data_IF_947532349784
#
_entry.id   IF_947532349784
#
_cell.length_a   1.000
_cell.length_b   1.000
_cell.length_c   1.000
_cell.angle_alpha   90.00
_cell.angle_beta   90.00
_cell.angle_gamma   90.00
#
_symmetry.space_group_name_H-M   'P 1'
#
loop_
_entity.id
_entity.type
_entity.pdbx_description
1 polymer ?
#
# COMPACT_ATOMS: atom_id res chain seq x y z
N UNK A 1 18.65 28.82 1.17
CA UNK A 1 17.93 29.97 1.21
C UNK A 1 16.87 29.86 2.44
N UNK A 2 17.05 30.70 3.27
CA UNK A 2 16.61 31.18 4.84
C UNK A 2 15.67 30.42 4.99
N UNK A 3 15.54 29.81 6.26
CA UNK A 3 14.22 29.24 6.67
C UNK A 3 13.77 30.33 7.94
N UNK A 4 12.62 30.79 7.49
CA UNK A 4 12.01 32.02 8.99
C UNK A 4 11.51 30.59 9.78
N UNK A 5 12.13 30.28 10.55
CA UNK A 5 11.25 30.23 12.25
C UNK A 5 10.53 30.96 12.52
N UNK A 6 9.33 30.59 12.47
CA UNK A 6 8.17 31.57 13.43
C UNK A 6 8.00 30.60 14.25
N UNK A 7 8.09 30.91 15.45
CA UNK A 7 8.42 30.46 16.71
C UNK A 7 6.95 30.64 17.20
N UNK A 8 5.42 29.75 16.94
CA UNK A 8 4.58 29.76 17.60
C UNK A 8 4.23 28.25 17.72
N UNK A 9 4.08 27.71 18.78
CA UNK A 9 3.90 26.49 19.77
C UNK A 9 2.72 25.56 18.48
N UNK A 10 3.29 24.86 18.12
CA UNK A 10 2.46 23.49 17.30
C UNK A 10 1.98 23.26 15.35
N UNK A 11 2.99 24.32 14.68
CA UNK A 11 2.70 24.05 13.63
C UNK A 11 4.06 24.13 12.65
N UNK A 12 4.57 22.87 12.18
CA UNK A 12 5.70 23.34 11.13
C UNK A 12 4.77 22.91 10.01
N UNK A 13 4.43 24.19 9.24
CA UNK A 13 3.72 24.03 8.30
C UNK A 13 4.76 23.89 6.73
N UNK A 14 4.87 22.68 6.17
CA UNK A 14 5.53 22.78 4.94
C UNK A 14 4.55 23.11 3.78
N UNK A 15 4.82 24.46 3.50
CA UNK A 15 4.32 24.91 1.96
C UNK A 15 4.38 24.49 1.11
N UNK A 16 3.97 23.75 0.35
CA UNK A 16 3.59 22.95 -0.97
C UNK A 16 3.98 21.24 -0.43
N UNK A 17 3.95 20.78 0.47
CA UNK A 17 3.82 18.96 1.14
C UNK A 17 2.83 18.75 1.25
N UNK A 18 2.64 17.29 0.78
CA UNK A 18 0.94 16.32 0.53
C UNK A 18 0.90 15.92 1.87
N UNK A 19 2.16 16.29 2.74
CA UNK A 19 1.83 16.09 4.30
C UNK A 19 1.91 17.04 5.05
N UNK A 20 0.93 17.34 6.25
CA UNK A 20 1.19 18.55 7.18
C UNK A 20 1.56 17.64 8.42
N UNK A 21 2.38 18.15 9.17
CA UNK A 21 2.79 17.63 10.26
C UNK A 21 2.57 17.72 11.91
N UNK A 22 2.08 17.57 12.49
CA UNK A 22 2.05 18.09 13.54
C UNK A 22 2.06 16.72 15.24
N UNK A 23 2.77 17.42 16.09
CA UNK A 23 2.96 16.60 17.05
C UNK A 23 2.00 17.27 18.58
N UNK A 24 1.79 15.70 19.13
CA UNK A 24 0.99 15.85 20.44
C UNK A 24 2.01 16.21 21.63
N UNK A 25 1.01 16.39 22.41
CA UNK A 25 2.08 16.58 23.98
C UNK A 25 3.09 15.30 24.27
N UNK A 26 1.88 13.99 24.05
CA UNK A 26 2.59 12.62 23.91
C UNK A 26 3.88 12.44 23.37
N UNK A 27 3.96 13.01 22.32
CA UNK A 27 5.30 13.13 20.94
C UNK A 27 4.66 12.03 20.11
N UNK A 28 3.46 12.21 19.89
CA UNK A 28 2.21 11.36 18.97
C UNK A 28 2.71 12.21 17.41
N UNK A 29 3.34 11.89 16.79
CA UNK A 29 2.77 12.38 15.27
C UNK A 29 2.11 12.27 14.77
N UNK A 30 1.16 13.46 14.11
CA UNK A 30 -0.26 12.69 13.32
C UNK A 30 0.38 13.67 12.13
N UNK A 31 0.54 13.07 10.87
CA UNK A 31 0.87 12.94 9.20
C UNK A 31 -0.34 13.36 8.90
N UNK A 32 -0.96 14.36 8.51
CA UNK A 32 -2.05 14.29 7.44
C UNK A 32 -1.65 14.80 6.44
N UNK A 33 -2.47 13.67 5.69
CA UNK A 33 -2.17 13.62 4.03
C UNK A 33 -3.51 14.07 3.11
N UNK A 34 -2.89 15.06 2.80
CA UNK A 34 -3.53 16.32 1.76
C UNK A 34 -2.56 16.78 0.34
N UNK A 35 -3.71 16.13 -0.60
CA UNK A 35 -2.60 17.06 -2.43
C UNK A 35 -3.43 18.08 -2.43
N UNK A 36 -2.92 18.71 -2.13
CA UNK A 36 -3.54 20.49 -2.48
C UNK A 36 -4.45 20.74 -4.01
N UNK A 37 -5.24 21.15 -3.60
CA UNK A 37 -6.16 21.04 -4.80
C UNK A 37 -6.53 19.82 -5.63
N UNK A 38 -6.62 18.71 -5.01
CA UNK A 38 -7.28 17.42 -5.43
C UNK A 38 -8.47 17.04 -4.82
N UNK A 39 -9.67 16.33 -5.26
CA UNK A 39 -10.64 15.47 -4.52
C UNK A 39 -10.10 14.64 -3.86
N UNK A 40 -9.27 13.55 -4.37
CA UNK A 40 -8.39 12.86 -4.19
C UNK A 40 -7.44 12.72 -3.53
N UNK A 41 -6.61 11.71 -2.43
CA UNK A 41 -5.38 11.81 -2.63
C UNK A 41 -4.48 10.71 -3.08
N UNK A 42 -3.24 10.74 -3.79
CA UNK A 42 -3.07 9.87 -4.19
C UNK A 42 -1.55 10.04 -4.47
N UNK A 43 -0.93 8.96 -4.86
CA UNK A 43 0.61 9.08 -4.55
C UNK A 43 1.10 9.61 -5.98
N UNK A 44 2.13 10.26 -5.90
CA UNK A 44 2.75 11.49 -7.11
C UNK A 44 4.23 11.16 -7.27
N UNK A 45 4.35 11.64 -8.21
CA UNK A 45 6.47 11.46 -8.21
C UNK A 45 6.98 11.56 -7.30
N UNK A 46 6.55 12.55 -6.61
CA UNK A 46 7.03 13.70 -5.47
C UNK A 46 7.26 12.85 -4.25
N UNK A 47 6.15 12.24 -4.42
CA UNK A 47 6.25 11.21 -2.83
C UNK A 47 6.80 10.43 -2.25
N UNK A 48 7.88 9.93 -2.55
CA UNK A 48 8.84 9.07 -2.02
C UNK A 48 10.15 10.08 -1.44
N UNK A 49 10.21 11.39 -2.24
CA UNK A 49 10.89 12.31 -1.55
C UNK A 49 10.34 13.27 -0.21
N UNK A 50 8.97 13.48 -0.73
CA UNK A 50 8.41 14.36 0.46
C UNK A 50 8.08 13.47 1.82
N UNK A 51 7.58 12.06 1.83
CA UNK A 51 8.09 10.85 2.72
C UNK A 51 9.00 11.19 3.25
N UNK A 52 10.47 11.20 2.59
CA UNK A 52 11.63 10.96 3.08
C UNK A 52 11.72 12.98 4.18
N UNK A 53 11.43 13.79 3.48
CA UNK A 53 11.36 15.16 4.34
C UNK A 53 10.65 15.19 5.24
N UNK A 54 9.55 14.24 5.36
CA UNK A 54 8.65 14.50 6.71
C UNK A 54 9.79 13.26 7.82
N UNK A 55 10.00 12.50 7.02
CA UNK A 55 10.62 11.36 8.15
C UNK A 55 12.13 12.40 8.83
N UNK A 56 12.93 12.81 8.13
CA UNK A 56 13.73 13.78 8.88
C UNK A 56 13.30 14.77 9.73
N UNK A 57 12.13 15.32 9.13
CA UNK A 57 11.69 16.25 10.36
C UNK A 57 10.63 15.69 11.65
N UNK A 58 10.23 14.58 11.37
CA UNK A 58 9.78 13.92 12.83
C UNK A 58 10.92 13.21 13.83
N UNK A 59 11.96 13.08 12.99
CA UNK A 59 13.40 12.68 13.78
C UNK A 59 13.74 13.79 14.76
N UNK A 60 13.47 15.18 14.13
CA UNK A 60 14.14 16.52 14.77
C UNK A 60 12.85 16.71 16.64
N UNK A 61 11.62 16.40 16.46
CA UNK A 61 10.67 16.43 17.10
C UNK A 61 10.37 15.25 18.55
N UNK A 62 11.23 14.16 18.03
CA UNK A 62 11.68 13.65 19.25
C UNK A 62 10.49 12.59 19.06
N UNK A 63 9.89 12.18 18.08
CA UNK A 63 8.60 11.65 18.01
C UNK A 63 8.71 10.15 18.56
N UNK A 64 7.37 9.64 18.97
CA UNK A 64 7.68 8.50 19.70
C UNK A 64 6.42 7.41 19.06
N UNK A 65 5.87 7.68 18.51
CA UNK A 65 4.69 7.26 17.46
C UNK A 65 4.30 8.33 16.21
N UNK A 66 3.66 7.10 15.33
CA UNK A 66 3.34 8.38 14.05
C UNK A 66 1.96 7.64 13.41
N UNK A 67 1.31 8.34 13.26
CA UNK A 67 -0.33 8.45 12.59
C UNK A 67 -0.52 9.03 11.45
N UNK A 68 -0.77 8.48 10.42
CA UNK A 68 -0.85 9.05 9.17
C UNK A 68 -2.25 8.93 8.97
N UNK A 69 -3.19 9.85 8.51
CA UNK A 69 -4.58 10.15 8.29
C UNK A 69 -4.61 10.93 7.57
N UNK A 70 -6.38 11.04 6.91
CA UNK A 70 -6.28 11.88 5.44
C UNK A 70 -7.03 13.64 5.80
N UNK A 71 -6.71 14.44 5.17
CA UNK A 71 -7.27 15.70 5.03
C UNK A 71 -8.48 15.60 4.17
N UNK A 72 -8.69 14.50 3.17
CA UNK A 72 -9.75 14.47 2.39
C UNK A 72 -11.19 13.69 3.08
N UNK A 73 -12.54 14.06 2.71
CA UNK A 73 -13.64 13.04 3.67
C UNK A 73 -14.04 11.78 3.50
N UNK A 74 -13.51 11.32 2.28
CA UNK A 74 -14.31 9.85 1.81
C UNK A 74 -13.21 8.92 1.46
N UNK A 75 -11.46 9.54 1.10
CA UNK A 75 -10.70 8.64 0.86
C UNK A 75 -9.45 8.64 1.92
N UNK A 76 -8.84 7.91 2.01
CA UNK A 76 -7.27 7.67 2.72
C UNK A 76 -6.41 8.12 1.52
N UNK A 77 -6.13 7.20 0.68
CA UNK A 77 -5.42 7.13 -0.50
C UNK A 77 -6.31 6.37 -1.51
N UNK A 78 -6.14 7.04 -2.50
CA UNK A 78 -7.27 6.22 -3.74
C UNK A 78 -6.34 5.42 -4.68
N UNK A 79 -4.72 5.58 -4.70
CA UNK A 79 -3.63 4.89 -5.91
C UNK A 79 -2.80 5.38 -6.11
N UNK A 80 -2.51 4.85 -6.40
CA UNK A 80 -1.10 6.21 -7.53
C UNK A 80 -1.68 7.03 -8.42
N UNK A 81 -1.04 8.06 -9.01
CA UNK A 81 -1.60 8.61 -9.98
C UNK A 81 -1.25 8.54 -10.91
N UNK A 82 -2.34 7.26 -11.56
CA UNK A 82 -2.20 6.69 -13.10
C UNK A 82 -1.41 7.67 -14.17
N UNK A 83 -1.81 8.84 -14.32
CA UNK A 83 -1.32 9.64 -15.11
C UNK A 83 0.37 10.12 -15.03
N UNK A 84 1.06 10.03 -14.16
CA UNK A 84 2.32 9.39 -14.07
C UNK A 84 2.80 8.73 -15.18
N UNK A 85 2.21 7.43 -14.85
CA UNK A 85 2.66 6.22 -15.57
C UNK A 85 2.63 6.01 -17.19
N UNK A 86 1.75 7.58 -17.56
CA UNK A 86 1.23 7.74 -19.13
C UNK A 86 2.53 8.39 -19.81
N UNK A 87 3.38 9.12 -18.53
CA UNK A 87 4.59 9.76 -19.05
C UNK A 87 6.01 8.92 -19.07
N UNK A 88 5.88 7.80 -18.60
CA UNK A 88 6.76 6.75 -18.41
C UNK A 88 6.85 6.00 -20.09
N UNK A 89 8.31 6.72 -20.77
CA UNK A 89 8.82 6.31 -22.24
C UNK A 89 9.62 5.24 -22.30
N UNK A 90 10.48 4.82 -21.20
CA UNK A 90 11.12 3.77 -20.84
C UNK A 90 10.90 2.69 -19.40
N UNK A 91 11.09 1.59 -19.64
CA UNK A 91 11.01 0.58 -18.88
C UNK A 91 12.09 0.68 -17.68
N UNK A 92 12.90 1.36 -17.84
CA UNK A 92 13.56 1.75 -16.59
C UNK A 92 13.34 2.65 -15.88
N UNK A 93 12.93 3.71 -16.34
CA UNK A 93 11.46 4.60 -15.46
C UNK A 93 10.54 3.91 -14.71
N UNK A 94 10.24 2.95 -14.99
CA UNK A 94 9.21 2.50 -14.21
C UNK A 94 9.47 1.32 -13.26
N UNK A 95 11.17 0.73 -13.64
CA UNK A 95 11.38 0.09 -12.84
C UNK A 95 11.75 0.90 -11.35
N UNK A 96 12.62 2.47 -12.36
CA UNK A 96 12.67 3.13 -10.92
C UNK A 96 11.63 3.76 -10.10
N UNK A 97 10.61 4.28 -10.33
CA UNK A 97 9.20 4.28 -9.73
C UNK A 97 8.81 3.10 -8.64
N UNK A 98 8.96 1.81 -9.17
CA UNK A 98 8.49 0.83 -8.13
C UNK A 98 9.62 0.51 -7.01
N UNK A 99 11.31 0.98 -7.40
CA UNK A 99 12.33 0.41 -6.67
C UNK A 99 12.75 1.46 -5.08
N UNK A 100 11.78 2.83 -5.90
CA UNK A 100 11.54 3.99 -5.19
C UNK A 100 10.58 3.90 -3.86
N UNK A 101 9.66 3.42 -4.49
CA UNK A 101 8.64 3.16 -3.44
C UNK A 101 8.60 2.17 -2.69
N UNK A 102 9.27 1.05 -3.35
CA UNK A 102 9.36 -0.07 -2.25
C UNK A 102 10.77 0.39 -1.24
N UNK A 103 11.45 1.23 -1.85
CA UNK A 103 12.50 2.21 -0.95
C UNK A 103 12.30 2.95 0.15
N UNK A 104 11.46 3.82 -0.32
CA UNK A 104 10.71 4.78 1.08
C UNK A 104 9.24 3.88 2.03
N UNK A 105 9.40 2.90 1.82
CA UNK A 105 8.47 1.93 2.40
C UNK A 105 9.71 0.90 3.30
N UNK A 106 10.35 0.64 3.07
CA UNK A 106 11.31 0.09 3.54
C UNK A 106 11.87 1.08 4.54
N UNK A 107 11.86 2.16 4.16
CA UNK A 107 12.73 3.00 5.56
C UNK A 107 12.00 3.86 6.29
N UNK A 108 10.19 3.48 6.18
CA UNK A 108 9.09 3.73 7.20
C UNK A 108 9.10 2.45 8.19
N UNK A 109 9.52 1.06 7.57
CA UNK A 109 9.64 -0.16 8.74
C UNK A 109 10.62 -0.02 9.05
N UNK A 110 11.78 1.12 9.26
CA UNK A 110 13.23 0.89 10.14
C UNK A 110 12.76 1.77 11.05
N UNK A 111 11.76 2.86 11.05
CA UNK A 111 11.64 3.69 12.25
C UNK A 111 11.76 3.05 13.30
N UNK A 112 11.99 3.61 14.63
CA UNK A 112 12.63 3.51 15.66
C UNK A 112 10.95 3.24 16.57
N UNK A 113 10.05 3.62 16.33
CA UNK A 113 9.08 3.91 16.90
C UNK A 113 7.32 3.55 15.99
N UNK A 114 6.44 3.29 16.00
CA UNK A 114 5.41 2.58 16.15
C UNK A 114 4.57 3.52 15.02
N UNK A 115 4.35 2.97 13.49
CA UNK A 115 3.44 3.61 12.46
C UNK A 115 2.34 3.07 12.16
N UNK A 116 1.14 4.23 12.77
CA UNK A 116 -0.27 3.74 12.15
C UNK A 116 -1.05 4.49 11.08
N UNK A 117 -2.05 3.61 10.32
CA UNK A 117 -2.33 4.31 9.29
C UNK A 117 -3.99 4.70 9.37
N UNK A 118 -4.90 5.16 9.79
CA UNK A 118 -6.21 5.63 10.17
C UNK A 118 -6.57 5.88 8.94
N UNK A 119 -7.45 4.51 8.80
CA UNK A 119 -7.64 4.64 7.22
C UNK A 119 -9.63 4.63 7.40
N UNK A 120 -9.75 5.90 6.34
CA UNK A 120 -10.86 6.09 6.27
C UNK A 120 -11.58 6.14 4.84
N UNK A 121 -12.58 6.18 4.77
CA UNK A 121 -13.09 6.06 2.98
C UNK A 121 -12.35 4.96 2.04
N UNK A 122 -11.96 4.98 1.22
CA UNK A 122 -10.66 4.59 0.03
C UNK A 122 -9.15 4.54 0.68
N UNK A 123 -8.32 2.78 0.85
CA UNK A 123 -7.13 3.35 0.34
C UNK A 123 -7.36 1.61 -0.29
N UNK A 124 -6.64 2.31 -1.67
CA UNK A 124 -6.69 1.41 -2.90
C UNK A 124 -4.81 1.41 -3.74
N UNK A 125 -4.75 0.55 -4.40
CA UNK A 125 -3.60 -0.05 -4.96
C UNK A 125 -2.72 1.08 -3.77
N UNK A 126 -1.50 1.36 -4.77
CA UNK A 126 -0.35 2.06 -3.83
C UNK A 126 -1.04 2.78 -2.22
N UNK A 127 -2.40 3.27 -2.20
CA UNK A 127 -2.21 3.89 -1.00
C UNK A 127 -2.64 2.69 0.15
N UNK A 128 -3.31 1.34 -0.56
CA UNK A 128 -2.98 0.08 0.62
C UNK A 128 -1.56 -0.30 0.64
N UNK A 129 -0.53 -0.22 -0.31
CA UNK A 129 0.77 -0.26 -0.34
C UNK A 129 1.16 0.27 0.78
N UNK A 130 0.85 1.40 1.04
CA UNK A 130 1.19 2.28 1.94
C UNK A 130 0.92 1.99 3.40
N UNK A 131 -0.32 2.24 3.25
CA UNK A 131 -0.82 1.21 4.56
C UNK A 131 -0.14 -0.31 5.04
N UNK A 132 -0.17 -1.06 4.03
CA UNK A 132 0.61 -2.21 4.44
C UNK A 132 2.10 -2.02 4.93
N UNK A 133 2.78 -0.70 4.47
CA UNK A 133 4.16 -0.52 5.08
C UNK A 133 4.00 0.04 6.57
N UNK A 134 2.66 0.67 7.47
CA UNK A 134 2.35 0.75 8.44
C UNK A 134 2.52 -0.15 9.26
N UNK A 135 3.14 0.28 10.92
CA UNK A 135 2.87 -1.29 11.68
C UNK A 135 1.55 -1.80 11.92
N UNK A 136 0.66 -0.50 12.07
CA UNK A 136 -0.58 -1.36 12.37
C UNK A 136 -1.33 -0.12 11.29
N UNK A 137 -2.99 -0.65 11.68
CA UNK A 137 -3.64 -0.47 10.32
C UNK A 137 -5.45 -0.20 10.68
N UNK A 138 -5.81 1.21 11.53
CA UNK A 138 -7.43 1.19 11.74
C UNK A 138 -8.13 1.81 11.09
N UNK A 139 -8.73 0.67 10.77
CA UNK A 139 -10.07 1.54 9.37
C UNK A 139 -11.27 2.22 10.40
N UNK A 140 -12.31 2.68 9.36
CA UNK A 140 -13.59 3.12 10.15
C UNK A 140 -14.56 2.19 8.98
N UNK A 141 -15.54 1.44 10.30
CA UNK A 141 -17.21 0.90 9.63
C UNK A 141 -17.93 1.77 9.07
N UNK A 142 -17.60 2.32 8.44
CA UNK A 142 -18.00 2.82 7.39
C UNK A 142 -18.35 2.23 5.90
N UNK A 143 -19.53 2.41 5.32
CA UNK A 143 -19.33 1.26 3.64
C UNK A 143 -18.42 2.08 2.82
N UNK A 144 -18.09 3.54 3.05
CA UNK A 144 -17.12 4.37 2.07
C UNK A 144 -15.51 3.64 2.39
N UNK A 145 -15.42 3.25 3.44
CA UNK A 145 -14.08 2.62 3.56
C UNK A 145 -13.81 1.42 3.20
N UNK A 146 -12.86 0.98 2.18
CA UNK A 146 -12.70 0.57 1.18
C UNK A 146 -11.26 -0.28 1.10
N UNK A 147 -10.75 -1.69 1.31
CA UNK A 147 -8.92 -1.38 1.00
C UNK A 147 -8.90 -2.48 -0.44
N UNK A 148 -7.63 -2.17 -1.30
CA UNK A 148 -7.88 -3.71 -2.20
C UNK A 148 -6.60 -3.06 -2.92
N UNK A 149 -6.22 -4.34 -3.76
CA UNK A 149 -4.98 -3.58 -4.95
C UNK A 149 -5.86 -4.24 -6.20
N UNK A 150 -6.36 -2.54 -6.55
CA UNK A 150 -7.18 -3.45 -8.05
C UNK A 150 -5.99 -3.32 -9.12
N UNK A 151 -4.91 -3.06 -9.10
CA UNK A 151 -4.02 -2.90 -10.53
C UNK A 151 -4.50 -3.68 -11.72
N UNK A 152 -4.92 -4.89 -11.30
CA UNK A 152 -5.04 -6.27 -12.64
C UNK A 152 -6.00 -5.20 -13.48
N UNK A 153 -6.65 -4.68 -13.01
CA UNK A 153 -8.27 -3.53 -13.95
C UNK A 153 -7.36 -2.63 -15.06
N UNK A 154 -6.04 -2.24 -14.25
CA UNK A 154 -5.38 -1.12 -15.10
C UNK A 154 -4.02 -2.33 -16.16
N UNK A 155 -3.95 -3.72 -16.12
CA UNK A 155 -3.40 -4.15 -16.69
C UNK A 155 -1.58 -4.01 -15.78
N UNK A 156 -1.99 -3.76 -14.69
CA UNK A 156 -0.62 -3.97 -13.56
C UNK A 156 -0.51 -4.70 -12.57
N UNK A 157 0.50 -4.98 -11.83
CA UNK A 157 0.00 -5.07 -10.80
C UNK A 157 0.82 -4.53 -9.57
N UNK A 158 0.16 -4.96 -8.03
CA UNK A 158 0.73 -4.25 -7.14
C UNK A 158 2.65 -3.79 -7.17
N UNK A 159 3.13 -2.23 -7.69
CA UNK A 159 4.26 -1.90 -7.64
C UNK A 159 5.22 -1.60 -6.26
N UNK A 160 4.14 -1.47 -5.24
CA UNK A 160 4.93 -0.62 -4.04
C UNK A 160 5.11 -1.82 -3.29
N UNK A 161 5.10 -3.24 -3.79
CA UNK A 161 5.56 -4.05 -2.74
C UNK A 161 3.97 -4.97 -1.67
N UNK A 162 3.23 -4.63 -2.40
CA UNK A 162 1.82 -4.90 -2.51
C UNK A 162 1.49 -6.39 -2.34
N UNK A 163 2.27 -7.11 -3.46
CA UNK A 163 2.55 -8.30 -3.79
C UNK A 163 2.91 -9.42 -2.48
N UNK A 164 3.89 -8.73 -2.21
CA UNK A 164 4.75 -9.43 -1.19
C UNK A 164 4.02 -9.00 0.01
N UNK A 165 3.81 -8.25 0.73
CA UNK A 165 2.71 -7.67 1.95
C UNK A 165 1.38 -8.01 2.46
N UNK A 166 0.91 -8.14 1.41
CA UNK A 166 -0.46 -8.63 1.76
C UNK A 166 -0.20 -10.42 1.54
N UNK A 167 0.26 -10.79 0.78
CA UNK A 167 0.51 -12.14 0.84
C UNK A 167 0.72 -12.80 2.22
N UNK A 168 1.85 -11.94 2.79
CA UNK A 168 2.41 -12.27 4.30
C UNK A 168 1.29 -12.15 5.32
N UNK A 169 0.08 -11.32 4.57
CA UNK A 169 -0.89 -11.60 6.16
C UNK A 169 -2.06 -11.91 5.78
N UNK A 170 -2.57 -12.08 4.58
CA UNK A 170 -3.28 -13.02 3.92
C UNK A 170 -3.68 -14.24 3.57
N UNK A 171 -1.91 -15.02 3.50
CA UNK A 171 -2.03 -16.05 2.57
C UNK A 171 -2.00 -16.17 1.57
N UNK A 172 -1.82 -17.22 0.45
CA UNK A 172 -1.39 -16.96 -1.00
C UNK A 172 -3.12 -17.28 -1.79
N UNK A 173 -3.59 -17.99 -0.87
CA UNK A 173 -4.52 -17.98 -1.94
C UNK A 173 -5.69 -17.05 -1.96
N UNK A 174 -5.66 -16.14 -0.52
CA UNK A 174 -6.94 -15.05 -0.54
C UNK A 174 -5.65 -13.51 -1.28
N UNK A 175 -4.82 -13.58 -0.98
CA UNK A 175 -3.80 -12.94 -1.84
C UNK A 175 -4.04 -12.66 -3.23
N UNK A 176 -3.87 -13.95 -3.79
CA UNK A 176 -4.09 -14.44 -5.55
C UNK A 176 -5.47 -14.45 -5.57
N UNK A 177 -6.72 -14.48 -4.74
CA UNK A 177 -7.91 -14.28 -5.21
C UNK A 177 -8.39 -12.59 -5.09
N UNK A 178 -7.81 -12.02 -4.01
CA UNK A 178 -7.72 -10.53 -4.31
C UNK A 178 -7.08 -9.39 -5.49
N UNK A 179 -5.86 -10.09 -6.08
CA UNK A 179 -5.54 -9.37 -6.54
C UNK A 179 -5.68 -9.71 -7.99
N UNK A 180 -5.61 -11.13 -8.23
CA UNK A 180 -6.44 -11.65 -10.01
C UNK A 180 -7.99 -11.34 -10.02
N UNK A 181 -8.20 -10.41 -9.17
CA UNK A 181 -9.65 -9.60 -9.02
C UNK A 181 -9.92 -8.55 -9.36
N UNK A 182 -9.06 -7.57 -8.41
CA UNK A 182 -9.15 -6.30 -7.80
C UNK A 182 -10.49 -5.98 -7.18
N UNK A 183 -10.30 -6.62 -6.38
CA UNK A 183 -11.40 -6.88 -5.03
C UNK A 183 -11.30 -6.12 -4.48
N UNK A 184 -12.30 -4.96 -4.01
CA UNK A 184 -12.48 -4.09 -2.89
C UNK A 184 -13.11 -4.84 -1.84
N UNK A 185 -12.14 -5.02 -0.55
CA UNK A 185 -12.41 -5.12 0.76
C UNK A 185 -13.07 -4.44 1.49
N UNK A 186 -14.15 -5.30 1.87
CA UNK A 186 -14.91 -3.98 3.11
C UNK A 186 -14.23 -4.16 4.49
N UNK A 187 -14.61 -2.97 4.95
CA UNK A 187 -13.64 -3.37 7.21
C UNK A 187 -13.34 -4.13 7.72
N UNK A 188 -15.09 -4.78 8.10
CA UNK A 188 -15.28 -5.49 8.49
C UNK A 188 -14.59 -7.08 7.82
N UNK A 189 -14.56 -7.51 6.82
CA UNK A 189 -13.49 -8.69 5.98
C UNK A 189 -12.32 -8.31 6.02
N UNK A 190 -11.78 -7.42 5.93
CA UNK A 190 -10.22 -6.62 6.04
C UNK A 190 -9.37 -7.08 7.44
N UNK A 191 -10.27 -6.95 8.57
CA UNK A 191 -10.42 -7.01 10.13
C UNK A 191 -10.11 -8.88 10.26
N UNK A 192 -11.10 -9.39 9.54
CA UNK A 192 -11.08 -10.70 9.81
C UNK A 192 -9.85 -11.26 9.00
N UNK A 193 -9.93 -10.89 7.90
CA UNK A 193 -8.02 -11.46 6.98
C UNK A 193 -6.74 -10.94 7.59
N UNK A 194 -6.68 -9.82 8.67
CA UNK A 194 -5.75 -9.15 9.69
C UNK A 194 -5.10 -8.12 8.66
N UNK A 195 -6.06 -7.75 7.63
CA UNK A 195 -5.25 -6.30 6.84
C UNK A 195 -5.79 -5.18 7.58
N UNK A 196 -6.54 -5.33 8.13
CA UNK A 196 -6.70 -3.85 9.35
C UNK A 196 -6.88 -5.24 11.10
N UNK A 197 -6.20 -4.21 11.87
CA UNK A 197 -5.92 -4.12 13.30
C UNK A 197 -7.12 -4.12 13.73
N UNK A 198 -7.79 -2.66 13.44
CA UNK A 198 -9.46 -2.48 14.42
C UNK A 198 -9.98 -2.14 12.99
N UNK A 199 -11.45 -1.99 13.06
CA UNK A 199 -12.05 -1.36 12.92
C UNK A 199 -13.46 -0.28 14.22
N UNK A 200 -13.72 0.66 13.84
CA UNK A 200 -13.99 2.08 14.28
C UNK A 200 -15.19 2.75 14.06
N UNK A 201 -15.91 3.60 14.66
CA UNK A 201 -16.58 4.51 13.91
C UNK A 201 -15.42 5.79 13.77
N UNK A 202 -15.85 6.94 12.75
CA UNK A 202 -15.15 7.58 12.61
C UNK A 202 -14.48 8.55 13.52
N UNK A 203 -15.47 9.04 14.10
CA UNK A 203 -15.81 9.91 15.37
C UNK A 203 -14.49 9.24 16.61
N UNK A 204 -13.70 7.79 16.33
CA UNK A 204 -13.03 7.56 17.24
C UNK A 204 -11.94 7.48 16.42
N UNK A 205 -11.76 7.43 15.54
CA UNK A 205 -10.88 7.09 14.31
C UNK A 205 -9.13 7.77 14.73
N UNK A 206 -8.91 8.88 14.79
CA UNK A 206 -7.82 9.40 15.05
C UNK A 206 -7.38 8.69 16.69
N UNK A 207 -8.31 8.81 17.62
CA UNK A 207 -8.09 8.76 19.47
C UNK A 207 -7.39 7.14 19.09
N UNK A 208 -8.31 6.38 18.42
CA UNK A 208 -7.52 5.08 18.67
C UNK A 208 -6.68 4.39 17.84
N UNK A 209 -6.19 5.29 16.31
CA UNK A 209 -4.73 5.25 16.11
C UNK A 209 -3.70 5.94 16.62
N UNK A 210 -4.27 6.92 17.84
CA UNK A 210 -2.37 7.27 18.21
C UNK A 210 -2.65 6.42 19.58
N UNK A 211 -3.33 5.86 20.44
CA UNK A 211 -3.84 4.72 21.58
C UNK A 211 -2.54 3.87 20.69
N UNK A 212 -3.14 3.59 19.33
CA UNK A 212 -1.82 1.78 18.55
C UNK A 212 -0.75 2.39 18.13
N UNK A 213 -0.13 4.10 18.11
CA UNK A 213 0.49 4.56 17.57
C UNK A 213 1.65 4.53 19.16
N UNK A 214 1.27 4.58 20.46
CA UNK A 214 1.79 4.63 21.85
C UNK A 214 2.14 3.01 22.13
N UNK A 215 1.78 2.29 21.18
CA UNK A 215 2.25 0.54 21.10
C UNK A 215 3.64 0.49 20.83
N UNK A 216 4.41 -0.31 21.76
CA UNK A 216 5.33 -0.98 20.81
C UNK A 216 5.03 -1.27 19.37
N UNK A 217 6.28 -1.57 18.96
CA UNK A 217 5.93 -2.12 17.24
C UNK A 217 5.66 -3.76 17.31
N UNK A 218 4.34 -4.23 16.43
CA UNK A 218 4.11 -5.17 16.25
C UNK A 218 5.45 -6.84 16.03
N UNK A 219 5.40 -7.85 16.46
CA UNK A 219 5.88 -8.68 16.01
C UNK A 219 5.08 -9.08 14.45
N UNK A 220 6.08 -9.65 13.55
CA UNK A 220 5.19 -10.31 12.93
C UNK A 220 4.69 -11.33 12.87
N UNK A 221 3.55 -11.15 12.36
CA UNK A 221 1.99 -11.74 12.26
C UNK A 221 1.78 -12.69 11.16
N UNK A 222 1.58 -14.23 11.74
CA UNK A 222 1.65 -15.19 11.01
C UNK A 222 0.30 -14.82 10.09
N UNK A 223 -0.27 -15.24 9.15
CA UNK A 223 -1.59 -15.09 7.84
C UNK A 223 -2.32 -16.21 8.63
N UNK A 224 -4.11 -15.42 9.03
CA UNK A 224 -4.93 -16.43 9.73
C UNK A 224 -5.29 -17.69 8.80
N UNK A 225 -4.92 -18.29 8.48
CA UNK A 225 -5.35 -19.47 7.48
C UNK A 225 -6.18 -20.22 7.91
N UNK A 226 -7.04 -21.19 7.56
CA UNK A 226 -7.86 -22.55 7.95
C UNK A 226 -7.08 -23.52 7.85
N UNK A 227 -7.44 -24.81 8.42
CA UNK A 227 -6.76 -25.83 8.47
C UNK A 227 -5.88 -26.30 7.33
N UNK A 228 -6.93 -26.04 5.90
CA UNK A 228 -6.86 -26.84 4.58
C UNK A 228 -5.64 -25.50 4.12
N UNK A 229 -5.63 -24.63 3.90
CA UNK A 229 -4.85 -23.58 3.37
C UNK A 229 -3.49 -23.49 4.46
N UNK A 230 -2.93 -23.56 5.52
CA UNK A 230 -2.41 -23.68 6.15
C UNK A 230 -1.92 -25.34 5.93
N UNK A 231 -2.08 -26.42 5.71
CA UNK A 231 -1.62 -27.48 4.86
C UNK A 231 -0.99 -27.12 3.64
N UNK A 232 -1.92 -26.27 2.59
CA UNK A 232 -1.74 -26.43 1.06
C UNK A 232 -0.18 -25.78 1.22
N UNK A 233 -0.19 -24.72 1.96
CA UNK A 233 0.94 -23.40 2.46
C UNK A 233 2.15 -23.47 2.45
N UNK A 234 1.79 -24.45 4.00
CA UNK A 234 2.78 -25.02 4.29
C UNK A 234 4.18 -25.64 3.67
N UNK A 235 3.57 -26.71 2.23
CA UNK A 235 4.95 -27.13 2.01
C UNK A 235 5.01 -26.75 0.40
N UNK A 236 6.38 -26.99 -0.14
CA UNK A 236 6.09 -26.51 -1.78
C UNK A 236 5.23 -27.75 -2.58
N UNK A 237 4.80 -28.54 -2.07
CA UNK A 237 3.90 -29.50 -2.96
C UNK A 237 2.29 -28.74 -3.23
N UNK A 238 2.34 -28.21 -1.88
CA UNK A 238 0.64 -27.67 -1.91
C UNK A 238 1.04 -26.37 -2.51
N UNK A 239 2.16 -25.30 -2.21
CA UNK A 239 2.25 -24.23 -3.17
C UNK A 239 2.05 -24.78 -4.57
N UNK A 240 3.05 -25.22 -5.16
CA UNK A 240 2.93 -25.79 -6.51
C UNK A 240 1.41 -25.62 -7.32
N UNK A 241 0.61 -26.62 -6.60
CA UNK A 241 -0.83 -27.18 -6.92
C UNK A 241 -1.67 -25.64 -6.81
N UNK A 242 -1.57 -24.81 -5.82
CA UNK A 242 -2.24 -23.66 -5.60
C UNK A 242 -1.61 -22.62 -6.78
N UNK A 243 -0.61 -22.26 -7.57
CA UNK A 243 -0.04 -21.88 -8.56
C UNK A 243 -0.35 -22.24 -9.74
N UNK A 244 0.10 -23.53 -9.94
CA UNK A 244 -0.45 -24.02 -10.92
C UNK A 244 -2.41 -23.85 -11.14
N UNK A 245 -2.87 -24.41 -10.05
CA UNK A 245 -4.46 -23.81 -10.70
C UNK A 245 -4.88 -22.70 -10.98
N UNK A 246 -3.63 -21.37 -10.25
CA UNK A 246 -4.55 -20.08 -10.47
C UNK A 246 -3.99 -19.88 -12.00
N UNK A 247 -2.73 -20.11 -12.23
CA UNK A 247 -2.89 -19.98 -13.65
C UNK A 247 -3.34 -20.67 -14.84
N UNK A 248 -3.84 -21.98 -14.45
CA UNK A 248 -4.83 -22.47 -15.50
C UNK A 248 -6.24 -21.81 -15.39
N UNK A 249 -6.52 -21.50 -14.36
CA UNK A 249 -7.90 -20.65 -14.21
C UNK A 249 -7.80 -18.99 -15.02
N UNK A 250 -6.64 -18.53 -14.94
CA UNK A 250 -6.30 -17.17 -15.67
C UNK A 250 -6.05 -17.54 -16.94
N UNK A 251 -5.26 -18.34 -17.20
CA UNK A 251 -5.46 -18.64 -18.89
C UNK A 251 -6.82 -19.53 -19.46
N UNK A 252 -8.04 -19.81 -18.59
CA UNK A 252 -8.97 -20.27 -19.14
C UNK A 252 -9.57 -19.02 -19.36
N UNK A 253 -9.67 -18.18 -18.65
CA UNK A 253 -10.85 -16.90 -18.42
C UNK A 253 -10.11 -15.82 -19.72
N UNK A 254 -8.10 -15.79 -19.97
CA UNK A 254 -7.93 -14.23 -20.81
C UNK A 254 -7.55 -15.09 -21.55
N UNK A 255 -7.36 -16.36 -22.12
CA UNK A 255 -6.80 -17.15 -23.33
C UNK A 255 -5.63 -16.86 -23.68
N UNK A 256 -4.71 -16.09 -22.78
CA UNK A 256 -3.39 -15.88 -21.98
C UNK A 256 -3.00 -14.68 -23.59
N UNK A 257 -4.08 -13.82 -23.06
CA UNK A 257 -3.81 -12.43 -23.76
C UNK A 257 -3.59 -11.43 -23.04
N UNK A 258 -3.57 -11.71 -21.14
CA UNK A 258 -3.59 -11.16 -20.71
C UNK A 258 -2.83 -10.79 -19.41
N UNK A 259 -1.55 -9.90 -19.51
CA UNK A 259 -0.60 -10.55 -19.24
C UNK A 259 -0.43 -10.32 -17.44
N UNK A 260 -0.53 -9.47 -16.98
CA UNK A 260 -1.08 -8.74 -15.17
C UNK A 260 -1.32 -9.83 -14.65
N UNK A 261 -2.77 -10.54 -14.55
CA UNK A 261 -2.72 -11.30 -14.04
C UNK A 261 -1.25 -12.64 -13.61
N UNK A 262 -0.70 -13.32 -15.01
CA UNK A 262 0.00 -13.96 -14.60
C UNK A 262 1.37 -13.43 -14.14
N UNK A 263 1.72 -12.16 -14.09
CA UNK A 263 2.54 -11.58 -13.62
C UNK A 263 2.37 -11.23 -12.10
N UNK A 264 1.29 -10.90 -11.19
CA UNK A 264 0.53 -11.37 -10.36
C UNK A 264 1.26 -13.12 -9.49
N UNK A 265 0.92 -13.62 -10.55
CA UNK A 265 1.03 -15.16 -9.89
C UNK A 265 2.49 -15.43 -9.73
N UNK A 266 3.39 -14.51 -10.43
CA UNK A 266 4.90 -14.55 -10.55
C UNK A 266 5.31 -14.11 -9.42
N UNK A 267 4.83 -12.69 -9.35
CA UNK A 267 5.19 -12.27 -7.87
C UNK A 267 4.72 -12.73 -6.21
N UNK A 268 3.16 -12.93 -6.50
CA UNK A 268 3.23 -14.04 -5.14
C UNK A 268 3.82 -15.01 -5.08
N UNK A 269 4.66 -15.90 -5.98
CA UNK A 269 4.79 -16.95 -5.65
C UNK A 269 6.36 -16.68 -5.15
N UNK A 270 6.98 -15.74 -5.96
CA UNK A 270 8.84 -15.17 -5.56
C UNK A 270 8.30 -14.76 -3.92
N UNK A 271 7.35 -13.96 -3.59
CA UNK A 271 7.18 -13.54 -2.10
C UNK A 271 7.44 -15.01 -0.79
N UNK A 272 6.76 -15.78 -1.88
CA UNK A 272 7.24 -17.33 -0.33
C UNK A 272 8.04 -18.12 -0.87
N UNK A 273 8.88 -18.00 -2.14
CA UNK A 273 9.77 -19.02 -2.57
C UNK A 273 11.66 -18.34 -2.63
N UNK A 274 11.33 -17.35 -2.81
CA UNK A 274 12.44 -16.21 -3.02
C UNK A 274 12.96 -15.56 -1.96
N UNK A 275 13.91 -15.21 -1.66
CA UNK A 275 14.58 -14.32 -0.71
C UNK A 275 14.16 -12.72 -0.58
N UNK A 276 13.71 -12.16 0.59
CA UNK A 276 13.52 -10.62 0.36
C UNK A 276 13.51 -9.79 -0.99
N UNK A 277 14.89 -9.40 -0.94
CA UNK A 277 15.15 -8.60 -1.98
C UNK A 277 14.55 -9.26 -3.42
N UNK A 278 15.03 -10.56 -3.88
CA UNK A 278 14.42 -11.00 -5.06
C UNK A 278 13.23 -11.07 -5.29
N UNK A 279 12.70 -11.23 -4.26
CA UNK A 279 10.93 -11.58 -4.23
C UNK A 279 11.01 -9.81 -4.92
N UNK A 280 11.44 -8.79 -4.22
CA UNK A 280 10.64 -7.43 -4.51
C UNK A 280 11.27 -7.12 -5.78
N UNK A 281 12.29 -7.41 -6.11
CA UNK A 281 13.03 -7.11 -7.92
C UNK A 281 11.90 -7.69 -8.60
N UNK A 282 11.28 -8.80 -8.20
CA UNK A 282 10.79 -9.93 -9.35
C UNK A 282 9.46 -9.06 -9.54
N UNK A 283 8.87 -8.18 -8.39
CA UNK A 283 7.68 -7.54 -8.16
C UNK A 283 7.71 -6.51 -8.88
N UNK A 284 9.29 -5.59 -9.23
CA UNK A 284 9.35 -4.14 -10.34
C UNK A 284 9.96 -4.43 -11.37
N UNK A 285 10.66 -5.52 -11.66
CA UNK A 285 10.72 -5.85 -12.90
C UNK A 285 9.47 -5.99 -13.59
N UNK A 286 8.56 -7.15 -13.14
CA UNK A 286 7.18 -7.36 -13.32
C UNK A 286 6.24 -6.16 -14.09
N UNK A 287 6.81 -5.23 -13.01
CA UNK A 287 5.56 -3.69 -12.94
C UNK A 287 6.04 -3.03 -14.15
N UNK A 288 7.39 -3.05 -14.37
CA UNK A 288 7.65 -2.23 -15.01
C UNK A 288 7.69 -3.06 -16.62
N UNK A 289 7.89 -4.24 -16.67
CA UNK A 289 7.27 -4.77 -18.35
C UNK A 289 6.14 -4.40 -18.65
N UNK A 290 4.91 -4.32 -17.20
CA UNK A 290 3.35 -3.94 -17.79
C UNK A 290 2.83 -2.85 -18.15
N UNK A 291 3.82 -1.83 -17.22
CA UNK A 291 3.67 -0.16 -17.61
C UNK A 291 3.99 -0.23 -18.96
N UNK A 292 5.08 -0.62 -19.61
CA UNK A 292 4.85 -0.59 -21.20
C UNK A 292 4.11 -1.26 -22.40
N UNK A 293 3.94 -2.64 -21.63
CA UNK A 293 2.43 -3.43 -22.47
C UNK A 293 1.53 -2.89 -23.23
N UNK A 294 0.99 -2.95 -24.58
CA UNK A 294 0.07 -2.60 -24.89
C UNK A 294 -1.64 -2.13 -24.34
N UNK A 295 -1.87 -4.07 -23.48
CA UNK A 295 -2.65 -3.69 -22.54
C UNK A 295 -2.70 -2.78 -21.71
N UNK A 296 -2.01 -2.82 -20.96
CA UNK A 296 -2.21 -2.03 -19.86
C UNK A 296 -2.06 -0.16 -20.54
N UNK A 297 -1.59 -0.04 -21.40
CA UNK A 297 -1.73 1.24 -22.17
C UNK A 297 -3.50 1.69 -22.31
N UNK A 298 -3.77 0.34 -22.95
CA UNK A 298 -5.02 0.45 -23.35
C UNK A 298 -6.32 0.71 -22.32
N UNK A 299 -6.07 -0.04 -21.13
CA UNK A 299 -6.73 -0.20 -19.97
C UNK A 299 -6.74 1.29 -19.25
N UNK A 300 -5.45 1.59 -19.07
CA UNK A 300 -5.37 2.61 -18.33
C UNK A 300 -6.07 4.23 -19.37
N UNK A 301 -5.82 3.90 -21.14
CA UNK A 301 -6.73 4.99 -21.67
C UNK A 301 -8.34 4.90 -21.68
N UNK A 302 -8.58 3.82 -21.10
CA UNK A 302 -10.25 3.16 -21.25
C UNK A 302 -10.64 3.77 -19.51
N UNK A 303 -9.82 3.97 -18.62
CA UNK A 303 -9.96 4.09 -17.46
C UNK A 303 -9.85 5.94 -17.37
N UNK A 304 -9.13 6.48 -18.38
CA UNK A 304 -9.01 7.91 -17.86
C UNK A 304 -10.52 8.63 -19.01
N UNK A 305 -11.14 7.36 -20.01
CA UNK A 305 -12.29 8.31 -20.60
C UNK A 305 -13.73 7.81 -20.01
N UNK A 306 -14.02 7.11 -19.20
CA UNK A 306 -14.70 6.97 -18.19
C UNK A 306 -14.99 8.05 -16.99
#
# INVERSE_FOLDING_TARGET
WWFRCSLCIGECVMTDSVFNLTVDENKIAVVTIDVPGEKMNTLRDSFADDLKALLEAAKQESVKGMVFISGKSDNFIAGADVKMLDNVQKREDALAISELCHQAFFDMTKLPYTTVSAIHGAALGGGLEFALACDYRVGTDSDMTKVGLPEVQLGLLPGGGGTQRLTKIVGIQKALEWMLTGKQIRPKQAKKAGVLDDVVPQSVLLKVAKEFAAKKKPADKEPKLDKVSKLLESNPFGRNFIFKKAKENVLKKTGGHYPAPLAIIKAVRASVELDKLKAYKTEAESFATLVMSDESKALRGIFFAT
#
